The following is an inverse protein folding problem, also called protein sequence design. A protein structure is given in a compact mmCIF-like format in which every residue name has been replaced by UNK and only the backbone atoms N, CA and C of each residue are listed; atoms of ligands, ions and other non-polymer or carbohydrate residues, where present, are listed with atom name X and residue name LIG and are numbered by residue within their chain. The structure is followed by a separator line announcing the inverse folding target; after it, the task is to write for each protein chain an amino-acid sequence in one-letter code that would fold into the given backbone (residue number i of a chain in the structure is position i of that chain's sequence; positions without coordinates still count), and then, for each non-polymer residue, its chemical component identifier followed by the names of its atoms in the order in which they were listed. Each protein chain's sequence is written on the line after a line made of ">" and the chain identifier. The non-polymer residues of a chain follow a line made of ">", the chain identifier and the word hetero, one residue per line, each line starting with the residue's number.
data_IF_090321248850
#
_entry.id   IF_090321248850
#
_cell.length_a   1.000
_cell.length_b   1.000
_cell.length_c   1.000
_cell.angle_alpha   90.00
_cell.angle_beta   90.00
_cell.angle_gamma   90.00
#
_symmetry.space_group_name_H-M   'P 1'
#
loop_
_entity.id
_entity.type
_entity.pdbx_description
1 polymer ?
#
# COMPACT_ATOMS: atom_id res chain seq x y z
N UNK A 1 16.51 10.51 -12.14
CA UNK A 1 17.53 9.99 -11.38
C UNK A 1 16.85 8.37 -11.58
N UNK A 2 16.10 7.91 -11.12
CA UNK A 2 15.98 6.39 -11.93
C UNK A 2 16.77 6.19 -13.47
N UNK A 3 16.40 6.89 -14.64
CA UNK A 3 17.50 6.59 -15.51
C UNK A 3 19.02 6.39 -15.29
N UNK A 4 19.14 7.66 -14.58
CA UNK A 4 20.57 7.82 -14.74
C UNK A 4 21.25 6.95 -13.20
N UNK A 5 20.66 5.94 -12.77
CA UNK A 5 20.90 4.69 -11.87
C UNK A 5 21.69 5.56 -10.70
N UNK A 6 20.36 6.47 -9.62
CA UNK A 6 21.12 7.12 -9.17
C UNK A 6 20.05 6.81 -7.82
N UNK A 7 19.18 6.53 -7.47
CA UNK A 7 17.99 5.66 -6.67
C UNK A 7 18.52 4.25 -6.42
N UNK A 8 18.78 4.52 -5.05
CA UNK A 8 19.21 3.36 -4.19
C UNK A 8 18.64 2.40 -3.61
N UNK A 9 17.41 3.28 -2.79
CA UNK A 9 16.68 2.45 -1.88
C UNK A 9 15.60 3.39 -2.01
N UNK A 10 13.89 2.75 -2.05
CA UNK A 10 12.83 3.62 -1.64
C UNK A 10 12.06 2.75 -0.08
N UNK A 11 12.06 3.32 1.07
CA UNK A 11 11.71 2.96 2.34
C UNK A 11 10.56 3.70 2.40
N UNK A 12 9.22 3.07 2.47
CA UNK A 12 8.05 3.18 2.90
C UNK A 12 7.82 3.26 4.40
N UNK A 13 7.62 4.58 4.88
CA UNK A 13 6.97 4.14 6.06
C UNK A 13 5.53 4.43 6.64
N UNK A 14 5.15 3.95 8.07
CA UNK A 14 3.88 4.03 8.26
C UNK A 14 3.50 5.03 8.68
N UNK A 15 1.96 5.37 8.65
CA UNK A 15 1.41 7.05 9.18
C UNK A 15 1.69 7.04 10.30
N UNK A 16 1.18 8.53 10.74
CA UNK A 16 1.51 9.12 11.88
C UNK A 16 2.62 9.37 12.48
N UNK A 17 4.00 8.78 11.66
CA UNK A 17 5.11 9.56 12.19
C UNK A 17 5.41 10.72 12.60
N UNK A 18 4.89 11.38 11.34
CA UNK A 18 5.32 12.97 11.49
C UNK A 18 4.15 13.83 12.07
N UNK A 19 4.60 14.74 12.90
CA UNK A 19 3.60 15.50 14.13
C UNK A 19 2.67 15.92 12.80
N UNK A 20 1.39 16.13 13.45
CA UNK A 20 -0.06 16.73 12.21
C UNK A 20 0.24 16.06 11.04
N UNK A 21 0.53 14.98 10.31
CA UNK A 21 0.59 14.33 9.36
C UNK A 21 0.08 12.57 9.42
N UNK A 22 -1.33 12.84 9.44
CA UNK A 22 -1.69 11.49 9.14
C UNK A 22 -1.19 10.15 7.99
N UNK A 23 -1.04 11.31 7.11
CA UNK A 23 0.09 10.43 6.05
C UNK A 23 1.11 9.30 6.31
N UNK A 24 1.08 8.42 5.53
CA UNK A 24 2.53 7.46 4.74
C UNK A 24 3.27 8.28 4.42
N UNK A 25 4.96 8.15 4.84
CA UNK A 25 5.81 9.08 4.50
C UNK A 25 7.01 7.86 3.46
N UNK A 26 7.99 8.22 2.58
CA UNK A 26 8.61 7.48 2.22
C UNK A 26 10.38 8.47 2.23
N UNK A 27 11.21 7.64 2.49
CA UNK A 27 12.82 7.84 2.36
C UNK A 27 13.23 7.81 1.48
N UNK A 28 13.65 8.34 0.53
CA UNK A 28 14.54 7.97 -0.77
C UNK A 28 15.99 8.19 -0.72
N UNK A 29 16.76 7.21 -0.91
CA UNK A 29 18.20 6.95 -0.96
C UNK A 29 18.72 7.23 -2.36
N UNK A 30 19.48 8.49 -2.41
CA UNK A 30 20.11 8.40 -3.91
C UNK A 30 21.46 8.39 -3.50
N UNK A 31 22.29 7.99 -4.34
CA UNK A 31 23.66 7.93 -4.61
C UNK A 31 24.08 8.58 -6.08
N UNK A 32 25.20 9.36 -5.90
CA UNK A 32 25.84 9.96 -7.04
C UNK A 32 26.44 8.99 -7.79
N UNK A 33 27.22 8.06 -7.38
CA UNK A 33 27.64 6.54 -7.65
C UNK A 33 26.95 5.16 -6.76
N UNK A 34 26.49 4.66 -7.46
CA UNK A 34 26.39 2.98 -6.57
C UNK A 34 27.48 2.04 -6.20
N UNK A 35 27.48 0.98 -5.44
CA UNK A 35 28.52 0.36 -5.35
C UNK A 35 28.25 -1.07 -6.77
N UNK A 36 29.12 -1.52 -6.97
CA UNK A 36 29.28 -2.63 -8.63
C UNK A 36 28.14 -3.25 -8.30
N UNK A 37 27.68 -3.97 -7.36
CA UNK A 37 26.77 -5.12 -6.68
C UNK A 37 25.91 -4.07 -6.77
N UNK A 38 25.53 -3.36 -6.71
CA UNK A 38 23.82 -2.21 -6.68
C UNK A 38 23.86 -1.69 -7.92
N UNK A 39 24.38 -1.85 -9.17
CA UNK A 39 24.08 -1.05 -10.04
C UNK A 39 23.23 -1.68 -11.06
N UNK A 40 22.11 -0.62 -11.19
CA UNK A 40 21.11 -0.79 -12.01
C UNK A 40 19.74 -1.38 -11.63
N UNK A 41 20.08 -1.30 -9.91
CA UNK A 41 19.14 -1.84 -9.70
C UNK A 41 18.32 -0.98 -8.30
N UNK A 42 17.55 -1.17 -8.16
CA UNK A 42 16.99 0.02 -6.33
C UNK A 42 16.26 -1.06 -5.75
N UNK A 43 16.17 -1.21 -4.73
CA UNK A 43 16.19 -1.95 -3.34
C UNK A 43 14.39 -0.96 -2.90
N UNK A 44 13.52 -1.50 -2.88
CA UNK A 44 12.02 -1.69 -2.20
C UNK A 44 12.08 -1.85 -0.82
N UNK A 45 11.57 -1.50 0.85
CA UNK A 45 11.38 -1.14 1.74
C UNK A 45 9.84 -1.02 1.64
N UNK A 46 8.89 -2.05 2.60
CA UNK A 46 7.66 -1.72 2.86
C UNK A 46 7.70 -1.64 3.88
N UNK A 47 8.48 -0.82 4.80
CA UNK A 47 8.00 -0.88 6.52
C UNK A 47 7.16 -0.15 7.37
N UNK A 48 5.57 0.30 5.69
CA UNK A 48 4.27 0.56 6.52
C UNK A 48 4.10 0.23 8.30
N UNK A 49 3.82 -1.08 8.24
CA UNK A 49 3.52 -1.94 9.37
C UNK A 49 4.85 -1.89 10.60
N UNK A 50 5.87 -1.51 10.57
CA UNK A 50 7.26 -1.24 10.97
C UNK A 50 6.80 -0.07 11.89
N UNK A 51 5.92 0.42 13.12
CA UNK A 51 5.16 1.27 13.60
C UNK A 51 4.71 0.59 15.17
N UNK A 52 4.84 1.55 16.08
CA UNK A 52 4.78 1.40 17.20
C UNK A 52 3.44 2.68 17.59
N UNK A 53 2.15 2.11 17.73
CA UNK A 53 1.32 3.78 18.11
C UNK A 53 0.87 3.43 19.32
N UNK A 54 1.30 4.43 19.91
CA UNK A 54 1.19 5.44 20.83
C UNK A 54 -0.03 6.31 21.07
N UNK A 55 -1.18 6.53 21.74
CA UNK A 55 -2.16 7.65 21.62
C UNK A 55 -2.69 7.88 20.09
N UNK A 56 -2.50 8.83 19.79
CA UNK A 56 -2.40 9.67 18.47
C UNK A 56 -1.33 9.56 17.34
N UNK A 57 0.17 8.82 18.39
CA UNK A 57 0.76 9.20 17.23
C UNK A 57 1.68 7.59 17.44
N UNK A 58 2.48 7.33 15.71
CA UNK A 58 3.24 6.05 15.75
C UNK A 58 4.70 6.64 15.84
N UNK A 59 5.63 5.73 16.24
CA UNK A 59 6.86 5.67 16.40
C UNK A 59 7.76 4.35 16.52
N UNK A 60 9.14 5.09 15.64
CA UNK A 60 9.72 3.70 15.06
C UNK A 60 10.61 3.27 16.50
N UNK A 61 10.64 2.26 16.77
CA UNK A 61 11.29 1.21 17.90
C UNK A 61 12.71 0.65 17.27
N UNK A 62 13.58 0.66 17.96
CA UNK A 62 14.82 0.32 17.75
C UNK A 62 14.72 -1.13 17.37
N UNK A 63 13.99 -1.93 17.22
CA UNK A 63 13.96 -3.26 16.48
C UNK A 63 13.28 -2.89 15.17
N UNK A 64 12.09 -1.82 14.94
CA UNK A 64 12.28 -1.48 13.37
C UNK A 64 13.27 -1.19 12.49
N UNK A 65 14.00 0.13 13.38
CA UNK A 65 15.00 0.57 12.93
C UNK A 65 15.99 -0.37 12.13
N UNK A 66 16.49 -1.02 13.33
CA UNK A 66 17.27 -2.51 12.93
C UNK A 66 16.62 -3.40 12.18
N UNK A 67 15.46 -3.82 11.56
CA UNK A 67 14.94 -4.75 10.35
C UNK A 67 15.07 -4.01 9.01
N UNK A 68 14.71 -2.75 9.14
CA UNK A 68 14.75 -1.65 8.23
C UNK A 68 16.43 -1.24 7.87
N UNK A 69 16.92 -0.88 8.39
CA UNK A 69 18.32 -0.82 8.22
C UNK A 69 19.32 -2.65 7.86
N UNK A 70 18.68 -3.69 8.06
CA UNK A 70 19.08 -4.80 7.92
C UNK A 70 19.02 -5.48 6.49
N UNK A 71 18.02 -4.89 5.88
CA UNK A 71 17.56 -5.10 4.57
C UNK A 71 17.67 -4.09 3.62
N UNK A 72 18.33 -2.93 4.09
CA UNK A 72 19.28 -1.69 3.26
C UNK A 72 20.78 -2.83 3.51
N UNK A 73 20.91 -3.04 4.55
CA UNK A 73 22.92 -3.58 3.97
C UNK A 73 22.26 -5.26 3.48
N UNK A 74 21.49 -5.92 3.29
CA UNK A 74 22.00 -7.16 3.09
C UNK A 74 21.33 -7.08 1.82
N UNK A 75 20.80 -6.20 1.05
CA UNK A 75 20.60 -5.74 -0.44
C UNK A 75 19.66 -6.76 -0.95
N UNK A 76 18.67 -7.34 -0.78
CA UNK A 76 18.05 -8.72 -1.14
C UNK A 76 16.58 -8.70 -0.95
N UNK A 77 16.08 -9.52 -1.41
CA UNK A 77 14.64 -10.05 -1.29
C UNK A 77 14.55 -10.61 0.12
N UNK A 78 13.37 -10.26 0.63
CA UNK A 78 12.53 -10.68 2.17
C UNK A 78 11.14 -10.61 1.98
N UNK A 79 10.53 -11.77 1.22
CA UNK A 79 9.26 -11.65 1.44
C UNK A 79 8.52 -10.56 1.43
N UNK A 80 7.09 -10.24 1.57
CA UNK A 80 6.63 -9.08 1.74
C UNK A 80 7.50 -8.12 2.33
N UNK A 81 8.87 -7.52 2.60
CA UNK A 81 8.95 -6.62 3.41
C UNK A 81 10.13 -5.90 2.41
N UNK A 82 10.98 -6.66 1.85
CA UNK A 82 11.56 -5.93 0.98
C UNK A 82 12.09 -6.48 -0.69
N UNK A 83 12.05 -6.12 -1.53
CA UNK A 83 12.55 -6.34 -2.97
C UNK A 83 13.02 -5.82 -3.68
N UNK A 84 14.22 -5.98 -4.31
CA UNK A 84 15.47 -5.41 -5.26
C UNK A 84 14.79 -5.47 -6.81
N UNK A 85 14.33 -4.69 -7.48
CA UNK A 85 14.13 -4.16 -8.50
C UNK A 85 15.00 -3.50 -9.76
N UNK A 86 15.05 -4.30 -10.71
CA UNK A 86 16.15 -3.41 -11.75
C UNK A 86 15.29 -2.73 -12.60
N UNK A 87 16.45 -1.44 -13.49
CA UNK A 87 15.89 -0.79 -13.85
C UNK A 87 14.88 -0.98 -15.22
N UNK A 88 14.55 -2.11 -15.61
CA UNK A 88 14.00 -2.60 -16.40
C UNK A 88 12.56 -2.44 -15.67
N UNK A 89 12.21 -3.73 -14.62
CA UNK A 89 11.01 -3.53 -13.81
C UNK A 89 10.42 -2.07 -13.71
N UNK A 90 11.45 -1.28 -13.34
CA UNK A 90 10.87 0.19 -12.95
C UNK A 90 10.31 0.75 -14.25
N UNK A 91 10.79 1.01 -15.43
CA UNK A 91 10.61 1.27 -16.77
C UNK A 91 9.43 0.60 -17.59
N UNK A 92 9.54 -0.56 -16.88
CA UNK A 92 7.88 -1.36 -17.06
C UNK A 92 6.91 -0.98 -16.44
N UNK A 93 7.13 -0.28 -15.40
CA UNK A 93 6.00 0.30 -14.82
C UNK A 93 6.24 1.64 -14.77
N UNK A 94 6.57 2.54 -16.03
CA UNK A 94 6.36 3.94 -16.19
C UNK A 94 7.11 4.74 -15.60
N UNK A 95 8.41 4.28 -14.61
CA UNK A 95 9.40 4.61 -14.19
C UNK A 95 8.49 5.20 -12.64
N UNK A 96 7.65 4.47 -12.20
CA UNK A 96 6.84 4.72 -11.08
C UNK A 96 8.03 3.92 -10.08
N UNK A 97 7.79 4.48 -8.17
CA UNK A 97 8.52 4.30 -7.56
C UNK A 97 7.54 3.89 -6.46
N UNK A 98 6.03 3.65 -6.87
CA UNK A 98 5.48 3.61 -5.79
C UNK A 98 5.88 1.61 -5.34
N UNK A 99 5.61 1.73 -3.69
CA UNK A 99 6.29 0.58 -3.02
C UNK A 99 5.43 -0.59 -3.55
N UNK A 100 3.88 -0.45 -3.35
CA UNK A 100 3.07 -1.75 -3.94
C UNK A 100 3.41 -2.42 -4.90
N UNK A 101 4.11 -1.50 -6.61
CA UNK A 101 4.42 -2.40 -7.18
C UNK A 101 5.40 -3.23 -7.30
N UNK A 102 6.32 -3.41 -6.34
CA UNK A 102 6.92 -4.23 -6.85
C UNK A 102 7.27 -4.92 -5.18
N UNK A 103 6.78 -4.94 -3.95
CA UNK A 103 6.73 -5.39 -2.45
C UNK A 103 5.34 -5.89 -2.05
N UNK A 104 4.70 -6.77 -3.11
CA UNK A 104 3.18 -7.82 -2.81
C UNK A 104 3.49 -8.42 -1.53
N UNK A 105 2.52 -8.11 -0.57
CA UNK A 105 2.08 -9.10 0.23
C UNK A 105 1.48 -10.48 -0.31
N UNK A 106 3.00 -11.27 0.72
CA UNK A 106 2.36 -13.09 0.12
C UNK A 106 1.00 -13.14 0.26
N UNK A 107 0.38 -13.42 -0.76
CA UNK A 107 -0.49 -14.13 -0.96
C UNK A 107 -0.50 -15.77 -1.11
N UNK A 108 -0.91 -16.01 0.24
CA UNK A 108 -0.95 -17.59 0.21
C UNK A 108 -2.14 -17.65 -0.70
N UNK A 109 -1.65 -18.44 -1.78
CA UNK A 109 -2.77 -18.71 -2.92
C UNK A 109 -4.14 -19.71 -2.57
N UNK A 110 -3.02 -20.61 -1.19
CA UNK A 110 -4.24 -21.53 -0.84
C UNK A 110 -5.38 -20.51 0.42
N UNK A 111 -5.51 -19.61 0.64
CA UNK A 111 -6.35 -18.58 0.78
C UNK A 111 -7.57 -17.80 -0.18
N UNK A 112 -7.26 -17.95 -1.27
CA UNK A 112 -8.07 -17.61 -1.92
C UNK A 112 -9.00 -18.60 -2.41
N UNK A 113 -9.45 -19.13 -1.37
CA UNK A 113 -11.14 -19.96 -1.84
C UNK A 113 -12.34 -18.83 -2.67
N UNK A 114 -12.20 -19.85 -4.01
CA UNK A 114 -12.85 -19.68 -4.69
C UNK A 114 -14.47 -19.36 -4.52
N UNK A 115 -14.99 -19.81 -3.54
CA UNK A 115 -16.09 -19.23 -2.57
C UNK A 115 -16.18 -18.52 -1.85
N UNK A 116 -15.08 -18.10 -1.42
CA UNK A 116 -15.32 -17.05 -0.38
C UNK A 116 -15.49 -15.55 -1.45
N UNK A 117 -14.48 -15.62 -2.38
CA UNK A 117 -15.22 -14.74 -3.66
C UNK A 117 -16.68 -14.77 -4.37
N UNK A 118 -17.21 -15.62 -4.57
CA UNK A 118 -18.25 -15.98 -4.45
C UNK A 118 -19.82 -15.53 -3.66
N UNK A 119 -19.27 -16.02 -2.45
CA UNK A 119 -19.83 -15.81 -1.13
C UNK A 119 -20.31 -14.02 -1.07
N UNK A 120 -19.02 -13.27 -1.12
CA UNK A 120 -18.62 -12.14 -0.96
C UNK A 120 -19.56 -11.31 -2.02
N UNK A 121 -19.63 -11.50 -3.21
CA UNK A 121 -19.84 -11.29 -4.54
C UNK A 121 -21.71 -11.38 -4.25
N UNK A 122 -22.20 -12.35 -4.17
CA UNK A 122 -23.17 -12.88 -3.67
C UNK A 122 -24.08 -11.92 -2.31
N UNK A 123 -23.23 -11.40 -1.28
CA UNK A 123 -23.78 -10.85 -0.26
C UNK A 123 -23.80 -9.07 -0.74
N UNK A 124 -22.38 -9.18 -1.26
CA UNK A 124 -23.18 -7.47 -2.17
C UNK A 124 -23.61 -7.44 -2.88
N UNK A 125 -24.87 -8.09 -3.86
CA UNK A 125 -25.66 -8.41 -4.28
C UNK A 125 -26.49 -7.96 -3.64
N UNK A 126 -26.80 -8.48 -3.04
CA UNK A 126 -28.02 -8.60 -2.08
C UNK A 126 -28.71 -7.36 -1.36
N UNK A 127 -27.22 -6.90 -0.70
CA UNK A 127 -27.10 -5.57 0.01
C UNK A 127 -27.48 -4.26 -0.93
N UNK A 128 -26.78 -4.69 -2.51
CA UNK A 128 -27.22 -3.71 -3.05
C UNK A 128 -28.57 -3.54 -3.32
N UNK A 129 -29.43 -4.92 -3.83
CA UNK A 129 -30.81 -4.54 -3.97
C UNK A 129 -31.70 -4.35 -3.30
N UNK A 130 -31.34 -4.62 -1.82
CA UNK A 130 -31.42 -3.98 -0.62
C UNK A 130 -31.86 -2.15 -0.27
N UNK A 131 -30.80 -1.86 -0.97
CA UNK A 131 -30.31 -0.18 -0.75
C UNK A 131 -31.16 0.56 -1.78
N UNK A 132 -31.44 -0.49 -3.18
CA UNK A 132 -32.44 0.00 -3.86
C UNK A 132 -33.94 0.00 -3.64
N UNK A 133 -34.35 -0.98 -3.22
CA UNK A 133 -35.57 -1.05 -2.70
C UNK A 133 -35.78 -0.20 -2.07
N UNK A 134 -34.82 0.12 -1.01
CA UNK A 134 -34.92 1.21 0.46
C UNK A 134 -35.24 2.57 -0.48
N UNK A 135 -33.63 3.11 -1.12
CA UNK A 135 -34.35 4.44 -2.25
C UNK A 135 -35.68 4.44 -3.02
N UNK A 136 -36.17 3.41 -3.47
CA UNK A 136 -37.21 3.16 -3.99
C UNK A 136 -38.38 3.68 -2.75
N UNK A 137 -38.85 2.93 -1.90
CA UNK A 137 -39.12 3.01 -1.15
C UNK A 137 -39.33 4.85 -0.19
N UNK A 138 -37.95 5.23 -0.41
CA UNK A 138 -37.74 6.81 0.18
C UNK A 138 -38.54 7.53 -0.86
N UNK A 139 -38.36 7.49 -1.97
CA UNK A 139 -38.90 8.75 -3.02
C UNK A 139 -40.56 8.25 -2.74
N UNK A 140 -41.13 7.15 -3.10
CA UNK A 140 -42.37 6.55 -2.99
C UNK A 140 -42.85 7.42 -1.54
N UNK A 141 -42.16 7.79 -0.51
CA UNK A 141 -43.04 8.78 0.78
C UNK A 141 -42.63 10.07 0.39
N UNK A 142 -41.82 10.58 -0.08
CA UNK A 142 -41.70 12.03 -0.36
C UNK A 142 -42.43 12.40 -1.35
N UNK A 143 -42.82 11.47 -2.22
CA UNK A 143 -43.94 11.90 -3.49
C UNK A 143 -44.93 11.94 -2.93
N UNK A 144 -45.36 10.77 -2.03
CA UNK A 144 -46.62 11.50 -1.26
C UNK A 144 -46.80 12.61 -0.36
N UNK A 145 -45.49 13.34 0.38
CA UNK A 145 -45.75 14.19 1.34
C UNK A 145 -45.74 15.45 -0.02
N UNK A 146 -45.73 16.01 -1.35
CA UNK A 146 -45.83 16.66 -2.36
C UNK A 146 -47.26 16.51 -2.77
N UNK A 147 -47.96 15.51 -3.28
CA UNK A 147 -49.21 15.67 -3.60
C UNK A 147 -50.18 15.67 -2.01
N UNK A 148 -49.81 15.86 -0.37
CA UNK A 148 -50.38 16.55 0.53
C UNK A 148 -50.33 18.17 0.35
N UNK A 149 -49.61 18.62 -0.05
CA UNK A 149 -49.25 20.01 0.38
C UNK A 149 -50.09 20.64 -0.73
N UNK A 150 -50.16 20.52 -2.03
CA UNK A 150 -51.24 21.53 -2.71
C UNK A 150 -52.80 20.91 -2.27
#
# INVERSE_FOLDING_TARGET
>A
LVRSDRVECVIGLGPNLFYNSPMEACIMICRMTKRPERRGQVLFINAINEVERKNAQSYLEDKHIQRIATAYKNYCDDGDFARVATIQDIADNNYSLSIPLYVKPEVNEEEIDSRSVQEHYDSWRAASEMMKLSYAKLNAMLGKEAEKNE
#
